data_IF_891653412504
#
_entry.id   IF_891653412504
#
_cell.length_a   1.000
_cell.length_b   1.000
_cell.length_c   1.000
_cell.angle_alpha   90.00
_cell.angle_beta   90.00
_cell.angle_gamma   90.00
#
_symmetry.space_group_name_H-M   'P 1'
#
loop_
_entity.id
_entity.type
_entity.pdbx_description
1 polymer ?
#
# COMPACT_ATOMS: atom_id res chain seq x y z
N UNK A 1 -9.66 19.91 -0.21
CA UNK A 1 -10.74 19.22 -0.07
C UNK A 1 -10.04 17.34 -0.53
N UNK A 2 -10.72 16.85 0.19
CA UNK A 2 -10.32 15.11 -0.76
C UNK A 2 -11.27 14.35 -0.38
N UNK A 3 -11.58 13.30 -1.64
CA UNK A 3 -12.86 12.64 -2.14
C UNK A 3 -12.07 11.08 -2.90
N UNK A 4 -13.06 10.10 -2.43
CA UNK A 4 -12.65 8.74 -3.17
C UNK A 4 -13.99 8.64 -4.01
N UNK A 5 -15.00 9.55 -4.16
CA UNK A 5 -16.01 9.89 -4.64
C UNK A 5 -16.45 10.90 -5.61
N UNK A 6 -15.46 11.50 -6.67
CA UNK A 6 -15.80 12.99 -7.16
C UNK A 6 -17.62 12.68 -7.85
N UNK A 7 -17.73 11.56 -8.42
CA UNK A 7 -19.29 11.67 -8.52
C UNK A 7 -20.57 11.93 -8.53
N UNK A 8 -20.52 11.64 -6.36
CA UNK A 8 -20.92 12.43 -6.04
C UNK A 8 -21.21 13.90 -5.27
N UNK A 9 -20.32 14.30 -5.63
CA UNK A 9 -20.08 15.79 -5.35
C UNK A 9 -20.94 16.61 -6.55
N UNK A 10 -21.49 17.53 -5.92
CA UNK A 10 -22.40 18.88 -6.63
C UNK A 10 -21.62 19.46 -7.69
N UNK A 11 -21.91 19.19 -9.03
CA UNK A 11 -21.58 20.25 -9.96
C UNK A 11 -20.92 21.47 -9.75
N UNK A 12 -22.08 22.55 -8.71
CA UNK A 12 -21.99 23.40 -8.51
C UNK A 12 -20.22 24.36 -8.25
N UNK A 13 -19.94 22.66 -6.97
CA UNK A 13 -18.34 23.22 -6.63
C UNK A 13 -17.55 22.86 -7.09
N UNK A 14 -17.54 21.79 -8.62
CA UNK A 14 -16.60 21.38 -9.30
C UNK A 14 -16.40 22.95 -10.29
N UNK A 15 -17.18 23.54 -10.70
CA UNK A 15 -16.77 24.50 -11.43
C UNK A 15 -15.55 25.49 -10.79
N UNK A 16 -14.91 26.24 -12.00
CA UNK A 16 -13.93 26.82 -11.87
C UNK A 16 -14.20 28.49 -11.02
N UNK A 17 -13.92 28.68 -10.13
CA UNK A 17 -13.70 29.67 -9.01
C UNK A 17 -13.65 29.44 -7.64
N UNK A 18 -14.03 27.66 -7.64
CA UNK A 18 -14.14 27.03 -6.08
C UNK A 18 -13.11 26.15 -5.90
N UNK A 19 -12.92 25.43 -6.78
CA UNK A 19 -12.46 24.17 -6.83
C UNK A 19 -11.21 24.44 -7.83
N UNK A 20 -10.09 25.33 -7.59
CA UNK A 20 -9.59 25.32 -9.33
C UNK A 20 -8.83 24.57 -9.82
N UNK A 21 -7.98 23.54 -9.05
CA UNK A 21 -7.16 22.57 -9.27
C UNK A 21 -7.90 21.12 -8.61
N UNK A 22 -8.47 20.07 -9.65
CA UNK A 22 -8.10 18.96 -9.57
C UNK A 22 -7.23 17.83 -9.29
N UNK A 23 -6.65 17.42 -8.27
CA UNK A 23 -5.40 16.54 -8.91
C UNK A 23 -5.69 15.03 -8.40
N UNK A 24 -5.92 14.37 -9.19
CA UNK A 24 -5.91 13.02 -9.19
C UNK A 24 -4.92 11.89 -8.62
N UNK A 25 -5.08 11.45 -7.48
CA UNK A 25 -3.70 10.62 -6.51
C UNK A 25 -4.24 9.30 -7.00
N UNK A 26 -3.02 8.83 -8.44
CA UNK A 26 -3.45 7.31 -8.77
C UNK A 26 -2.51 6.53 -7.34
N UNK A 27 -2.60 4.95 -8.34
CA UNK A 27 -2.26 4.26 -7.48
C UNK A 27 -0.22 4.14 -7.44
N UNK A 28 0.59 3.75 -6.35
CA UNK A 28 1.78 3.92 -6.80
C UNK A 28 2.50 3.07 -7.61
N UNK A 29 3.24 3.38 -8.22
CA UNK A 29 4.23 2.83 -9.14
C UNK A 29 5.35 1.82 -8.61
N UNK A 30 5.72 1.38 -9.26
CA UNK A 30 6.82 0.27 -8.65
C UNK A 30 7.95 0.71 -7.59
N UNK A 31 8.32 2.34 -8.16
CA UNK A 31 9.33 3.09 -7.33
C UNK A 31 8.72 3.29 -5.91
N UNK A 32 7.63 3.88 -6.44
CA UNK A 32 7.15 4.13 -5.15
C UNK A 32 6.63 3.27 -4.04
N UNK A 33 5.74 2.37 -4.62
CA UNK A 33 5.80 1.21 -3.17
C UNK A 33 7.00 1.08 -2.96
N UNK A 34 8.21 0.44 -3.87
CA UNK A 34 9.67 0.63 -2.97
C UNK A 34 10.18 1.63 -1.87
N UNK A 35 9.89 2.87 -2.06
CA UNK A 35 10.08 3.36 -1.44
C UNK A 35 8.97 3.82 -0.02
N UNK A 36 8.02 3.88 -0.35
CA UNK A 36 6.44 3.28 0.67
C UNK A 36 7.27 2.58 1.40
N UNK A 37 7.47 1.28 1.22
CA UNK A 37 8.09 -0.46 1.91
C UNK A 37 9.65 0.05 2.71
N UNK A 38 10.08 0.78 2.37
CA UNK A 38 11.10 1.35 2.68
C UNK A 38 11.45 2.10 4.03
N UNK A 39 10.08 3.52 4.00
CA UNK A 39 9.54 3.80 4.91
C UNK A 39 9.03 3.20 6.05
N UNK A 40 7.93 2.24 5.87
CA UNK A 40 7.19 1.68 6.66
C UNK A 40 8.54 -0.05 7.58
N UNK A 41 9.25 -0.10 6.46
CA UNK A 41 10.08 -1.19 6.98
C UNK A 41 11.46 -0.54 7.74
N UNK A 42 11.83 0.69 7.95
CA UNK A 42 12.91 1.42 8.72
C UNK A 42 12.93 0.97 10.44
N UNK A 43 11.18 1.07 10.65
CA UNK A 43 11.56 1.42 12.33
C UNK A 43 12.02 -0.05 13.11
N UNK A 44 12.15 -1.04 12.08
CA UNK A 44 11.93 -2.65 12.80
C UNK A 44 13.27 -3.34 12.92
N UNK A 45 13.70 -4.19 13.55
CA UNK A 45 14.74 -4.82 13.62
C UNK A 45 14.31 -5.94 12.31
N UNK A 46 15.42 -5.98 11.59
CA UNK A 46 15.75 -6.63 10.58
C UNK A 46 17.09 -7.61 10.69
N UNK A 47 16.91 -8.86 10.26
CA UNK A 47 18.56 -9.77 10.40
C UNK A 47 18.65 -10.22 9.12
N UNK A 48 19.76 -9.49 8.37
CA UNK A 48 20.01 -10.01 6.72
C UNK A 48 20.15 -9.10 6.01
N UNK A 49 19.31 -9.51 4.66
CA UNK A 49 19.16 -8.73 3.47
C UNK A 49 18.20 -8.79 3.36
N UNK A 50 17.11 -8.01 3.21
CA UNK A 50 15.54 -8.09 2.31
C UNK A 50 15.64 -7.37 0.94
N UNK A 51 15.33 -8.47 0.34
CA UNK A 51 14.29 -7.66 -0.82
C UNK A 51 13.34 -7.71 -1.54
N UNK A 52 13.53 -6.37 -1.23
CA UNK A 52 12.33 -5.30 -1.60
C UNK A 52 11.95 -5.31 -2.83
N UNK A 53 12.61 -5.55 -3.87
CA UNK A 53 12.47 -5.83 -5.45
C UNK A 53 11.26 -6.76 -5.75
N UNK A 54 12.19 -8.38 -5.12
CA UNK A 54 10.93 -9.77 -4.91
C UNK A 54 9.77 -9.09 -4.43
N UNK A 55 9.75 -8.15 -3.05
CA UNK A 55 8.73 -8.01 -2.43
C UNK A 55 7.64 -6.90 -3.40
N UNK A 56 8.06 -5.82 -4.07
CA UNK A 56 7.29 -5.01 -5.05
C UNK A 56 6.82 -5.56 -6.08
N UNK A 57 7.45 -6.07 -6.94
CA UNK A 57 7.30 -7.16 -8.10
C UNK A 57 5.67 -8.00 -7.52
N UNK A 58 5.07 -8.72 -6.45
CA UNK A 58 4.85 -9.30 -5.70
C UNK A 58 3.37 -9.09 -5.22
N UNK A 59 3.53 -7.28 -5.20
CA UNK A 59 3.05 -6.04 -4.62
C UNK A 59 1.62 -4.96 -5.99
N UNK A 60 1.69 -5.61 -6.83
CA UNK A 60 1.12 -5.52 -8.33
C UNK A 60 -0.14 -4.66 -7.49
N UNK A 61 -0.38 -3.62 -7.52
CA UNK A 61 -1.88 -2.96 -7.60
C UNK A 61 -2.29 -2.61 -6.23
N UNK A 62 -0.71 -3.06 -5.38
CA UNK A 62 -1.38 -2.46 -3.91
C UNK A 62 -1.18 -0.67 -3.01
N UNK A 63 -2.20 -0.56 -2.73
CA UNK A 63 -2.21 1.23 -2.32
C UNK A 63 -1.12 1.19 -0.92
N UNK A 64 -1.19 2.39 -0.27
CA UNK A 64 -0.46 2.61 0.71
C UNK A 64 -0.73 1.62 1.87
N UNK A 65 -1.64 1.71 2.00
CA UNK A 65 -2.51 1.35 3.26
C UNK A 65 -1.96 -0.55 3.16
N UNK A 66 -2.26 -1.02 2.08
CA UNK A 66 -1.67 -2.70 1.77
C UNK A 66 -0.18 -2.83 2.25
N UNK A 67 0.78 -1.58 1.75
CA UNK A 67 1.79 -2.05 1.76
C UNK A 67 2.19 -1.83 3.41
N UNK A 68 1.67 -0.88 4.02
CA UNK A 68 1.50 -0.68 5.35
C UNK A 68 1.56 -1.85 6.44
N UNK A 69 0.26 -2.64 5.82
CA UNK A 69 -0.75 -3.85 6.48
C UNK A 69 0.60 -5.12 6.34
N UNK A 70 1.13 -4.88 5.20
CA UNK A 70 2.39 -6.27 5.13
C UNK A 70 3.54 -5.95 5.99
N UNK A 71 3.77 -4.76 6.00
CA UNK A 71 4.88 -4.18 7.06
C UNK A 71 4.85 -4.59 8.48
N UNK A 72 3.46 -4.64 9.06
CA UNK A 72 2.81 -5.07 10.11
C UNK A 72 2.85 -6.75 10.56
N UNK A 73 2.23 -7.52 9.23
CA UNK A 73 2.01 -8.45 9.06
C UNK A 73 3.32 -9.67 9.73
N UNK A 74 4.47 -9.05 8.61
CA UNK A 74 5.32 -9.80 8.81
C UNK A 74 6.20 -9.93 10.52
N UNK A 75 5.88 -8.64 11.39
CA UNK A 75 6.44 -8.38 12.75
C UNK A 75 5.45 -9.43 13.39
N UNK A 76 4.09 -9.45 12.95
CA UNK A 76 3.37 -10.78 13.31
C UNK A 76 3.80 -12.54 13.41
N UNK A 77 4.02 -12.52 11.97
CA UNK A 77 5.15 -13.91 11.83
C UNK A 77 6.48 -13.82 12.76
N UNK A 78 7.04 -13.20 12.66
CA UNK A 78 8.39 -13.17 13.00
C UNK A 78 8.05 -13.13 14.87
N UNK A 79 6.87 -12.66 15.61
CA UNK A 79 6.61 -13.15 17.03
C UNK A 79 5.51 -13.95 16.81
N UNK A 80 5.23 -14.42 16.06
CA UNK A 80 4.42 -16.01 16.16
C UNK A 80 5.84 -17.19 15.70
N UNK A 81 7.15 -16.56 15.41
CA UNK A 81 8.01 -17.57 15.55
C UNK A 81 9.17 -17.73 16.33
N UNK A 82 8.76 -16.95 17.30
CA UNK A 82 9.50 -16.41 18.91
C UNK A 82 11.03 -15.57 18.35
N UNK A 83 10.40 -15.08 17.52
CA UNK A 83 11.92 -13.89 17.03
C UNK A 83 11.45 -12.23 17.50
N UNK A 84 12.74 -11.72 17.70
CA UNK A 84 12.63 -10.36 18.15
C UNK A 84 12.77 -9.95 16.90
N UNK A 85 13.71 -10.28 15.73
CA UNK A 85 14.12 -9.44 14.35
C UNK A 85 13.48 -10.33 13.00
N UNK A 86 12.87 -9.14 12.14
CA UNK A 86 12.21 -10.01 11.10
C UNK A 86 13.55 -10.47 9.72
N UNK A 87 12.80 -11.57 9.12
CA UNK A 87 13.61 -11.75 7.92
C UNK A 87 12.87 -11.62 6.76
N UNK A 88 13.66 -11.78 5.84
CA UNK A 88 12.87 -11.84 4.21
C UNK A 88 11.71 -12.75 4.19
N UNK A 89 11.99 -14.04 4.49
CA UNK A 89 10.74 -14.91 4.42
C UNK A 89 9.77 -14.28 4.64
N UNK A 90 9.28 -13.55 6.08
CA UNK A 90 8.03 -12.72 6.54
C UNK A 90 7.82 -12.03 5.96
N UNK A 91 8.53 -11.52 5.06
CA UNK A 91 8.30 -10.19 4.26
C UNK A 91 7.08 -10.94 3.06
N UNK A 92 8.10 -12.18 2.42
CA UNK A 92 7.68 -12.77 1.59
C UNK A 92 5.88 -13.63 1.48
N UNK A 93 6.19 -14.33 2.74
CA UNK A 93 5.03 -14.43 3.45
C UNK A 93 3.48 -13.50 3.52
N UNK A 94 3.97 -12.50 4.23
CA UNK A 94 3.08 -11.21 4.20
C UNK A 94 2.64 -10.78 3.35
N UNK A 95 3.55 -10.59 2.33
CA UNK A 95 3.19 -10.10 0.79
C UNK A 95 2.01 -10.77 -0.06
N UNK A 96 2.46 -12.44 -0.10
CA UNK A 96 1.42 -13.15 -0.64
C UNK A 96 -0.17 -13.41 0.01
N UNK A 97 0.00 -13.29 1.70
CA UNK A 97 -1.30 -13.48 2.06
C UNK A 97 -2.08 -11.72 2.61
N UNK A 98 -1.69 -11.31 1.86
CA UNK A 98 -1.92 -9.56 1.79
C UNK A 98 -2.38 -9.72 -0.01
N UNK A 99 -1.47 -10.39 -0.77
CA UNK A 99 -2.36 -10.19 -2.19
C UNK A 99 -3.38 -11.45 -2.13
N UNK A 100 -3.40 -12.44 -1.85
CA UNK A 100 -4.63 -13.19 -0.97
C UNK A 100 -6.04 -12.48 -1.27
N UNK A 101 -5.59 -12.34 0.12
CA UNK A 101 -6.99 -11.20 1.16
C UNK A 101 -7.28 -10.27 -0.39
N UNK A 102 -6.50 -8.96 -0.94
CA UNK A 102 -6.78 -8.15 -1.82
C UNK A 102 -7.57 -8.93 -3.05
N UNK A 103 -7.31 -9.90 -3.28
CA UNK A 103 -8.48 -10.63 -4.57
C UNK A 103 -9.52 -11.27 -4.46
N UNK A 104 -9.65 -11.00 -2.89
CA UNK A 104 -10.93 -11.38 -2.29
C UNK A 104 -11.97 -10.26 -2.44
N UNK A 105 -11.17 -8.66 -2.10
CA UNK A 105 -11.85 -7.55 -1.98
C UNK A 105 -12.77 -7.24 -3.07
N UNK A 106 -13.56 -6.30 -3.30
CA UNK A 106 -14.51 -5.81 -4.14
C UNK A 106 -13.65 -5.07 -5.11
N UNK A 107 -14.04 -5.26 -6.44
CA UNK A 107 -13.33 -4.23 -6.79
C UNK A 107 -13.36 -2.40 -7.12
N UNK A 108 -12.92 -1.75 -6.87
CA UNK A 108 -13.65 -0.07 -6.62
C UNK A 108 -12.92 0.72 -7.70
N UNK A 109 -13.65 1.03 -8.66
CA UNK A 109 -13.57 1.84 -9.73
C UNK A 109 -13.59 3.11 -9.54
N UNK A 110 -12.66 3.81 -9.55
CA UNK A 110 -12.49 5.58 -9.37
C UNK A 110 -12.63 6.07 -10.45
N UNK A 111 -13.70 6.69 -10.53
CA UNK A 111 -14.36 7.83 -12.13
C UNK A 111 -13.83 8.97 -11.79
N UNK A 112 -12.64 9.23 -13.03
CA UNK A 112 -12.46 10.57 -12.92
C UNK A 112 -13.46 11.92 -12.87
N UNK A 113 -13.08 12.50 -12.56
CA UNK A 113 -13.70 14.89 -12.10
C UNK A 113 -13.82 15.25 -13.41
#
# INVERSE_FOLDING_TARGET
>A
MATNRPDTLDPALLRPGRLDRKVEIPLPNDQARLEILKIHAGPITKHGEIDYEAVVKLSEGFNGADLRNVARKRGVLAIRAEREYVLDEDFMKAVRKVSENKKLESKLDYKPV
#
